data_IF_965032276213
#
_entry.id   IF_965032276213
#
_cell.length_a   1.000
_cell.length_b   1.000
_cell.length_c   1.000
_cell.angle_alpha   90.00
_cell.angle_beta   90.00
_cell.angle_gamma   90.00
#
_symmetry.space_group_name_H-M   'P 1'
#
loop_
_entity.id
_entity.type
_entity.pdbx_description
1 polymer ?
#
# COMPACT_ATOMS: atom_id res chain seq x y z
N UNK A 1 -11.87 3.35 -9.93
CA UNK A 1 -10.77 2.24 -10.29
C UNK A 1 -9.86 2.93 -10.08
N UNK A 2 -8.83 3.06 -9.73
CA UNK A 2 -7.67 3.18 -9.05
C UNK A 2 -6.64 2.64 -10.32
N UNK A 3 -5.31 3.53 -10.17
CA UNK A 3 -4.29 3.01 -11.03
C UNK A 3 -2.61 2.73 -10.86
N UNK A 4 -3.12 2.69 -9.23
CA UNK A 4 -2.13 2.48 -8.89
C UNK A 4 -0.47 1.43 -9.02
N UNK A 5 -1.21 -0.02 -9.62
CA UNK A 5 -0.43 -0.76 -10.29
C UNK A 5 0.35 0.10 -11.42
N UNK A 6 -0.26 0.80 -12.10
CA UNK A 6 0.17 1.21 -13.57
C UNK A 6 1.36 2.58 -12.88
N UNK A 7 1.07 3.13 -12.03
CA UNK A 7 1.82 4.28 -10.94
C UNK A 7 3.12 3.56 -10.85
N UNK A 8 3.10 2.12 -10.29
CA UNK A 8 4.35 1.55 -9.75
C UNK A 8 5.12 0.93 -10.74
N UNK A 9 4.69 0.21 -11.50
CA UNK A 9 5.35 0.02 -12.74
C UNK A 9 5.84 0.78 -13.91
N UNK A 10 5.34 2.22 -14.35
CA UNK A 10 6.76 2.96 -14.80
C UNK A 10 7.72 3.41 -14.68
N UNK A 11 7.95 3.58 -16.00
CA UNK A 11 9.34 3.45 -16.28
C UNK A 11 9.94 4.52 -16.88
N UNK A 12 10.59 5.52 -16.21
CA UNK A 12 11.48 5.41 -14.93
C UNK A 12 10.32 5.57 -14.12
N UNK A 13 11.16 4.49 -12.89
CA UNK A 13 10.04 4.30 -11.62
C UNK A 13 10.29 5.50 -11.18
N UNK A 14 9.31 6.53 -10.88
CA UNK A 14 8.94 7.59 -9.97
C UNK A 14 8.53 7.52 -9.12
N UNK A 15 7.86 6.30 -8.37
CA UNK A 15 7.29 6.11 -6.99
C UNK A 15 7.54 4.77 -6.60
N UNK A 16 7.38 4.73 -4.91
CA UNK A 16 7.61 3.70 -4.26
C UNK A 16 6.48 2.93 -4.12
N UNK A 17 5.96 1.78 -3.62
CA UNK A 17 4.60 0.99 -3.42
C UNK A 17 3.95 1.83 -2.62
N UNK A 18 4.29 2.69 -1.73
CA UNK A 18 3.26 3.88 -0.59
C UNK A 18 2.84 4.86 -1.16
N UNK A 19 3.68 5.44 -2.39
CA UNK A 19 3.29 6.40 -3.13
C UNK A 19 2.23 6.58 -4.54
N UNK A 20 2.68 5.26 -4.60
CA UNK A 20 1.91 4.77 -6.22
C UNK A 20 0.38 4.10 -5.24
N UNK A 21 0.34 3.45 -4.53
CA UNK A 21 -1.03 3.38 -3.81
C UNK A 21 -2.05 5.06 -3.65
N UNK A 22 -1.16 5.61 -2.93
CA UNK A 22 -1.75 7.00 -2.56
C UNK A 22 -1.83 8.14 -3.82
N UNK A 23 -0.99 8.13 -4.55
CA UNK A 23 -1.23 8.74 -5.97
C UNK A 23 -2.78 7.88 -7.05
N UNK A 24 -2.61 6.97 -6.73
CA UNK A 24 -3.29 6.01 -7.72
C UNK A 24 -4.89 5.79 -7.22
N UNK A 25 -4.59 6.03 -5.58
CA UNK A 25 -6.35 6.23 -5.44
C UNK A 25 -6.67 7.58 -5.43
N UNK A 26 -6.51 8.44 -5.73
CA UNK A 26 -6.48 9.84 -5.53
C UNK A 26 -6.27 10.98 -4.64
N UNK A 27 -4.64 10.09 -3.72
CA UNK A 27 -4.26 11.49 -2.61
C UNK A 27 -3.16 11.57 -2.96
N UNK A 28 -2.55 12.45 -4.18
CA UNK A 28 -1.36 12.94 -4.58
C UNK A 28 -0.28 13.14 -3.37
N UNK A 29 -1.22 14.38 -2.62
CA UNK A 29 -1.06 15.17 -1.79
C UNK A 29 -0.33 14.10 -0.56
N UNK A 30 -0.38 13.34 -0.32
CA UNK A 30 0.23 12.29 0.19
C UNK A 30 1.62 11.59 0.11
N UNK A 31 1.83 11.79 -1.22
CA UNK A 31 3.25 11.27 -1.99
C UNK A 31 4.28 11.77 -1.39
N UNK A 32 4.52 12.87 -1.18
CA UNK A 32 5.80 13.31 -0.16
C UNK A 32 6.26 13.09 0.94
N UNK A 33 4.98 12.77 1.84
CA UNK A 33 5.24 12.14 3.64
C UNK A 33 5.78 10.90 3.06
N UNK A 34 4.93 10.00 2.18
CA UNK A 34 5.20 8.51 2.04
C UNK A 34 6.56 8.40 1.01
N UNK A 35 7.03 9.33 0.57
CA UNK A 35 8.76 8.74 -0.03
C UNK A 35 9.11 8.09 0.30
N UNK A 36 9.45 7.98 2.14
CA UNK A 36 10.15 7.39 2.91
C UNK A 36 10.18 6.30 3.15
N UNK A 37 8.80 5.65 2.98
CA UNK A 37 8.04 4.05 3.37
C UNK A 37 8.35 3.26 2.78
N UNK A 38 9.16 3.67 1.05
CA UNK A 38 9.48 2.42 0.47
C UNK A 38 10.33 1.26 0.80
N UNK A 39 10.36 -0.12 0.31
CA UNK A 39 10.88 -0.94 0.77
C UNK A 39 11.39 -1.66 2.20
N UNK A 40 10.22 -1.49 3.06
CA UNK A 40 9.50 -1.70 4.14
C UNK A 40 10.10 -1.12 5.46
N UNK A 41 10.08 0.78 5.22
CA UNK A 41 10.48 1.52 5.90
C UNK A 41 9.44 2.24 6.27
N UNK A 42 8.12 1.96 6.11
CA UNK A 42 7.06 2.49 6.63
C UNK A 42 6.61 2.01 8.68
N UNK A 43 6.50 2.66 9.24
CA UNK A 43 6.75 3.12 10.70
C UNK A 43 6.42 1.23 11.39
N UNK A 44 7.10 0.69 12.19
CA UNK A 44 7.10 -0.89 12.64
C UNK A 44 7.57 -2.03 11.31
N UNK A 45 8.10 -1.78 10.37
CA UNK A 45 8.47 -2.42 9.14
C UNK A 45 7.05 -3.11 8.30
N UNK A 46 5.68 -2.34 8.57
CA UNK A 46 4.74 -2.44 7.79
C UNK A 46 5.23 -2.39 6.01
N UNK A 47 4.38 -2.90 5.64
CA UNK A 47 4.44 -2.79 4.22
C UNK A 47 3.62 -1.29 3.77
N UNK A 48 4.27 -0.36 2.77
CA UNK A 48 4.02 0.87 2.66
C UNK A 48 3.01 0.92 1.45
N UNK A 49 2.28 -0.11 0.45
CA UNK A 49 1.37 -0.13 0.06
C UNK A 49 -0.44 -0.14 1.15
N UNK A 50 -0.39 -0.70 1.96
CA UNK A 50 -0.85 -1.03 3.42
C UNK A 50 -0.86 0.17 4.10
N UNK A 51 0.35 0.74 4.67
CA UNK A 51 0.46 1.97 5.07
C UNK A 51 -0.07 2.78 4.55
N UNK A 52 -0.17 3.23 3.23
CA UNK A 52 -0.94 4.19 2.68
C UNK A 52 -2.23 3.98 2.37
N UNK A 53 -2.48 2.79 2.34
CA UNK A 53 -4.21 2.41 2.20
C UNK A 53 -4.78 3.05 3.74
N UNK A 54 -4.19 2.48 4.91
CA UNK A 54 -4.49 2.87 6.44
C UNK A 54 -5.03 4.21 6.60
N UNK A 55 -3.99 5.17 5.80
CA UNK A 55 -3.66 6.60 5.77
C UNK A 55 -4.70 6.95 5.22
N UNK A 56 -5.12 6.80 3.91
CA UNK A 56 -6.27 6.78 2.99
C UNK A 56 -7.61 6.92 4.01
N UNK A 57 -7.56 5.81 4.42
CA UNK A 57 -8.68 5.11 5.20
C UNK A 57 -9.61 5.82 6.21
N UNK A 58 -8.48 6.27 6.96
CA UNK A 58 -8.58 6.88 7.89
C UNK A 58 -8.72 6.38 9.64
N UNK A 59 -8.67 6.60 10.58
CA UNK A 59 -9.08 6.12 12.31
C UNK A 59 -9.86 5.11 11.87
N UNK A 60 -11.16 5.28 11.29
CA UNK A 60 -12.26 4.63 11.79
C UNK A 60 -12.09 3.24 11.08
N UNK A 61 -11.63 3.60 9.37
CA UNK A 61 -11.16 2.23 8.49
C UNK A 61 -10.05 1.62 8.85
N UNK A 62 -8.95 2.46 8.78
CA UNK A 62 -7.61 1.47 9.13
C UNK A 62 -7.54 -0.03 9.34
N UNK A 63 -8.40 0.02 10.55
CA UNK A 63 -7.79 -1.40 11.11
C UNK A 63 -8.99 -2.49 10.52
N UNK A 64 -10.10 -1.74 9.94
CA UNK A 64 -10.66 -2.63 8.59
C UNK A 64 -9.69 -3.59 7.19
N UNK A 65 -8.62 -2.03 7.09
CA UNK A 65 -8.17 -1.86 5.64
C UNK A 65 -7.03 -3.41 5.81
N UNK A 66 -6.16 -2.99 7.30
CA UNK A 66 -5.38 -3.61 7.66
C UNK A 66 -5.55 -5.20 7.97
N UNK A 67 -6.89 -5.42 8.42
CA UNK A 67 -7.41 -6.97 8.61
C UNK A 67 -7.87 -7.68 7.44
N UNK A 68 -8.03 -6.93 6.14
CA UNK A 68 -8.50 -7.28 5.15
C UNK A 68 -7.30 -7.65 4.16
N UNK A 69 -6.37 -6.62 4.49
CA UNK A 69 -4.92 -6.95 3.66
C UNK A 69 -4.11 -8.37 3.87
N UNK A 70 -4.09 -8.35 5.23
CA UNK A 70 -3.54 -9.47 6.27
C UNK A 70 -4.30 -10.90 5.52
N UNK A 71 -5.51 -11.15 5.83
CA UNK A 71 -6.40 -11.94 5.21
C UNK A 71 -6.31 -12.35 3.92
N UNK A 72 -5.77 -11.55 2.99
CA UNK A 72 -5.13 -11.59 1.33
C UNK A 72 -3.86 -12.01 1.16
N UNK A 73 -2.82 -11.25 2.13
CA UNK A 73 -1.20 -11.44 1.59
C UNK A 73 -0.44 -12.22 2.49
N UNK A 74 -1.51 -12.65 3.98
CA UNK A 74 -0.82 -13.35 5.65
C UNK A 74 0.06 -12.34 6.34
N UNK A 75 0.83 -11.26 5.95
CA UNK A 75 0.99 -10.49 6.84
C UNK A 75 1.56 -9.29 6.73
N UNK A 76 1.08 -8.16 7.25
CA UNK A 76 1.31 -6.64 7.35
C UNK A 76 2.29 -5.67 7.04
N UNK A 77 4.00 -7.26 7.52
CA UNK A 77 4.78 -6.58 7.93
C UNK A 77 5.71 -7.25 5.96
N UNK A 78 6.37 -5.91 5.60
CA UNK A 78 7.36 -5.67 4.00
C UNK A 78 8.10 -7.06 4.32
N UNK A 79 8.88 -7.22 5.02
CA UNK A 79 9.83 -8.83 5.25
C UNK A 79 9.09 -9.82 4.91
N UNK A 80 8.29 -9.90 6.28
CA UNK A 80 7.45 -11.36 6.32
C UNK A 80 6.74 -11.92 4.99
N UNK A 81 6.02 -10.50 4.48
CA UNK A 81 5.58 -11.03 2.79
C UNK A 81 6.05 -11.27 1.68
N UNK A 82 7.36 -11.03 1.62
CA UNK A 82 8.55 -10.89 0.70
C UNK A 82 9.20 -12.46 1.21
N UNK A 83 9.53 -12.57 2.64
CA UNK A 83 10.21 -14.00 2.77
C UNK A 83 9.27 -15.33 3.26
N UNK A 84 8.22 -15.12 3.44
CA UNK A 84 7.25 -16.24 3.97
C UNK A 84 6.37 -16.13 2.85
N UNK A 85 5.65 -14.95 2.43
CA UNK A 85 4.69 -15.42 2.03
C UNK A 85 4.95 -15.59 0.29
N UNK A 86 6.13 -14.55 0.01
CA UNK A 86 6.76 -14.87 -1.30
C UNK A 86 5.70 -13.74 -2.32
N UNK A 87 4.98 -12.50 -1.42
CA UNK A 87 4.01 -11.55 -2.06
C UNK A 87 5.30 -10.79 -2.95
N UNK A 88 4.96 -10.45 -3.59
CA UNK A 88 5.50 -9.11 -4.75
C UNK A 88 4.75 -7.88 -4.42
N UNK A 89 5.44 -7.02 -4.45
CA UNK A 89 5.17 -5.51 -4.05
C UNK A 89 4.15 -4.96 -5.18
N UNK A 90 4.39 -5.42 -6.51
CA UNK A 90 3.03 -5.38 -7.15
C UNK A 90 2.22 -5.70 -6.64
N UNK A 91 1.36 -7.20 -6.14
CA UNK A 91 0.62 -7.69 -5.87
C UNK A 91 0.38 -6.66 -4.32
N UNK A 92 1.33 -6.57 -3.43
CA UNK A 92 0.79 -5.35 -2.27
C UNK A 92 0.38 -4.18 -2.86
N UNK A 93 0.25 -3.70 -3.71
CA UNK A 93 0.29 -2.38 -4.14
C UNK A 93 -1.46 -2.75 -4.79
N UNK A 94 -1.17 -3.68 -5.65
CA UNK A 94 -2.55 -3.84 -6.37
C UNK A 94 -3.72 -4.55 -5.18
N UNK A 95 -3.53 -5.15 -4.24
CA UNK A 95 -4.52 -5.76 -2.84
C UNK A 95 -4.38 -4.50 -2.19
N UNK A 96 -3.83 -3.31 -1.96
CA UNK A 96 -4.11 -2.33 -0.82
C UNK A 96 -5.11 -1.50 -1.54
N UNK A 97 -4.47 -1.19 -2.92
CA UNK A 97 -5.51 0.24 -3.48
C UNK A 97 -6.61 -0.66 -3.35
N UNK A 98 -7.13 -1.69 -3.93
CA UNK A 98 -8.24 -2.71 -4.35
C UNK A 98 -9.01 -2.49 -2.62
N UNK A 99 -8.46 -3.26 -1.82
CA UNK A 99 -8.88 -2.78 -0.33
C UNK A 99 -9.14 -1.55 0.31
N UNK A 100 -8.65 -0.36 -0.24
CA UNK A 100 -9.27 0.75 0.08
C UNK A 100 -10.09 1.25 -0.66
N UNK A 101 -10.28 1.09 -1.97
CA UNK A 101 -11.63 1.37 -2.82
C UNK A 101 -12.45 0.72 -2.26
N UNK A 102 -12.78 -0.31 -1.67
CA UNK A 102 -13.86 -1.93 -1.14
C UNK A 102 -14.32 -1.02 0.51
N UNK A 103 -13.44 -0.67 0.82
CA UNK A 103 -13.62 0.00 1.98
C UNK A 103 -14.21 1.22 2.49
N UNK A 104 -15.03 2.10 1.26
CA UNK A 104 -15.56 3.21 1.20
C UNK A 104 -14.77 3.97 1.17
N UNK A 105 -14.87 4.82 0.21
CA UNK A 105 -14.05 6.47 -0.17
C UNK A 105 -14.20 7.49 1.42
#
# INVERSE_FOLDING_TARGET
>A
MNNALEIFQRVPRTHNCSQSVAAGCGHPELTAELASCGGGRAPEGRCGALHAAMLMAGPEKQEAVRQKFIAENGSEFCRELKTVYHVPCEKSVESAARIFEESGK
#
